data_IF_879768534482
#
_entry.id   IF_879768534482
#
_cell.length_a   1.000
_cell.length_b   1.000
_cell.length_c   1.000
_cell.angle_alpha   90.00
_cell.angle_beta   90.00
_cell.angle_gamma   90.00
#
_symmetry.space_group_name_H-M   'P 1'
#
loop_
_entity.id
_entity.type
_entity.pdbx_description
1 polymer ?
#
# COMPACT_ATOMS: atom_id res chain seq x y z
N UNK A 1 -12.51 2.08 4.21
CA UNK A 1 -11.40 1.93 5.10
C UNK A 1 -11.71 2.01 6.68
N UNK A 2 -11.94 1.21 7.46
CA UNK A 2 -11.76 0.92 8.95
C UNK A 2 -10.44 1.33 9.36
N UNK A 3 -10.51 2.00 10.84
CA UNK A 3 -8.78 2.59 11.42
C UNK A 3 -8.61 0.73 11.75
N UNK A 4 -7.05 0.95 11.29
CA UNK A 4 -6.70 -0.45 11.42
C UNK A 4 -5.40 -0.46 12.49
N UNK A 5 -5.17 -1.17 13.31
CA UNK A 5 -3.93 -1.24 14.21
C UNK A 5 -2.74 -1.95 13.10
N UNK A 6 -1.85 -1.29 12.93
CA UNK A 6 -0.46 -1.42 12.02
C UNK A 6 -0.20 -2.71 11.92
N UNK A 7 0.16 -3.79 11.74
CA UNK A 7 0.66 -5.28 11.85
C UNK A 7 2.45 -4.88 12.01
N UNK A 8 2.72 -5.40 12.66
CA UNK A 8 4.57 -5.60 12.74
C UNK A 8 4.72 -6.30 11.78
N UNK A 9 6.46 -6.04 11.53
CA UNK A 9 7.44 -6.03 10.22
C UNK A 9 7.83 -7.67 10.80
N UNK A 10 7.78 -7.97 12.09
CA UNK A 10 8.24 -9.38 12.57
C UNK A 10 7.29 -10.57 12.16
N UNK A 11 5.88 -10.21 12.43
CA UNK A 11 4.93 -10.66 12.18
C UNK A 11 4.19 -11.21 10.62
N UNK A 12 4.78 -10.13 9.99
CA UNK A 12 4.74 -9.82 8.13
C UNK A 12 5.91 -10.81 7.87
N UNK A 13 7.34 -10.90 8.12
CA UNK A 13 7.83 -11.46 7.99
C UNK A 13 7.83 -12.97 8.60
N UNK A 14 7.11 -13.49 9.66
CA UNK A 14 6.52 -14.70 10.10
C UNK A 14 6.20 -15.11 9.06
N UNK A 15 5.01 -14.48 8.55
CA UNK A 15 3.76 -15.34 8.04
C UNK A 15 4.23 -15.58 6.43
N UNK A 16 5.35 -15.75 5.98
CA UNK A 16 6.40 -16.07 4.83
C UNK A 16 6.40 -17.54 5.10
N UNK A 17 6.27 -17.85 6.20
CA UNK A 17 7.08 -19.87 6.76
C UNK A 17 5.94 -20.13 7.37
N UNK A 18 5.17 -19.19 8.56
CA UNK A 18 3.75 -19.93 9.05
C UNK A 18 1.90 -19.07 8.56
N UNK A 19 1.71 -20.40 8.28
CA UNK A 19 0.38 -20.28 7.68
C UNK A 19 -0.34 -20.08 8.28
N UNK A 20 -0.16 -20.11 10.38
CA UNK A 20 -1.07 -19.51 11.80
C UNK A 20 -1.28 -17.99 11.46
N UNK A 21 -0.16 -17.65 11.68
CA UNK A 21 0.22 -15.75 11.30
C UNK A 21 0.12 -15.13 10.22
N UNK A 22 0.18 -16.07 8.95
CA UNK A 22 -0.32 -15.40 7.81
C UNK A 22 -1.94 -15.46 7.75
N UNK A 23 -2.83 -16.24 8.11
CA UNK A 23 -4.24 -16.39 8.40
C UNK A 23 -4.91 -15.83 9.53
N UNK A 24 -4.16 -15.46 10.51
CA UNK A 24 -4.36 -14.29 11.56
C UNK A 24 -3.94 -12.76 10.60
N UNK A 25 -3.48 -12.76 10.18
CA UNK A 25 -2.86 -11.02 8.98
C UNK A 25 -4.23 -11.44 8.09
N UNK A 26 -4.19 -12.16 7.46
CA UNK A 26 -5.50 -11.76 6.76
C UNK A 26 -6.75 -11.23 7.19
N UNK A 27 -6.98 -12.22 8.47
CA UNK A 27 -7.99 -11.96 8.91
C UNK A 27 -8.03 -10.21 9.15
N UNK A 28 -7.40 -9.46 9.57
CA UNK A 28 -6.88 -8.36 10.35
C UNK A 28 -7.64 -7.37 9.32
N UNK A 29 -7.91 -5.99 9.76
CA UNK A 29 -8.67 -4.83 9.15
C UNK A 29 -7.33 -4.13 8.35
N UNK A 30 -6.36 -4.12 8.61
CA UNK A 30 -5.17 -3.95 7.84
C UNK A 30 -4.94 -4.72 6.47
N UNK A 31 -5.03 -5.96 6.31
CA UNK A 31 -5.08 -6.74 5.36
C UNK A 31 -6.47 -6.49 4.20
N UNK A 32 -7.69 -6.25 5.21
CA UNK A 32 -8.62 -6.05 4.58
C UNK A 32 -8.91 -4.37 3.71
N UNK A 33 -8.43 -3.57 4.36
CA UNK A 33 -7.28 -2.46 4.06
C UNK A 33 -6.85 -1.94 2.65
N UNK A 34 -6.14 -3.36 2.62
CA UNK A 34 -4.36 -3.32 1.89
C UNK A 34 -5.42 -3.71 0.08
N UNK A 35 -6.49 -5.34 0.51
CA UNK A 35 -7.13 -5.64 -0.33
C UNK A 35 -8.25 -4.55 -1.12
N UNK A 36 -8.72 -3.97 -0.22
CA UNK A 36 -9.99 -2.28 -0.79
C UNK A 36 -9.39 -1.96 -1.52
N UNK A 37 -8.00 -1.27 -1.34
CA UNK A 37 -6.91 -0.68 -1.81
C UNK A 37 -6.45 -0.95 -3.25
N UNK A 38 -6.45 -2.16 -3.32
CA UNK A 38 -5.84 -3.18 -4.62
C UNK A 38 -7.20 -2.86 -6.21
N UNK A 39 -8.23 -2.99 -5.01
CA UNK A 39 -9.48 -2.98 -6.41
C UNK A 39 -9.94 -1.13 -6.77
N UNK A 40 -9.05 -0.64 -6.46
CA UNK A 40 -9.12 0.94 -6.83
C UNK A 40 -7.71 1.34 -7.53
N UNK A 41 -6.83 0.50 -7.59
CA UNK A 41 -5.89 0.96 -8.17
C UNK A 41 -5.50 0.13 -9.84
N UNK A 42 -4.68 1.05 -10.41
CA UNK A 42 -4.06 0.87 -11.96
C UNK A 42 -2.78 -0.10 -11.41
N UNK A 43 -2.09 -0.90 -11.21
CA UNK A 43 -0.71 -1.18 -10.96
C UNK A 43 0.51 -0.79 -12.11
N UNK A 44 1.15 0.16 -11.77
CA UNK A 44 2.11 0.71 -12.99
C UNK A 44 1.54 2.22 -13.10
N UNK A 45 0.85 2.72 -12.72
CA UNK A 45 -0.11 3.66 -13.43
C UNK A 45 -0.45 4.43 -11.87
N UNK A 46 -0.35 5.25 -11.57
CA UNK A 46 -0.73 6.42 -10.68
C UNK A 46 -1.25 7.00 -10.80
N UNK A 47 -2.15 7.74 -11.96
CA UNK A 47 -2.67 8.97 -12.70
C UNK A 47 -3.65 8.52 -13.12
N UNK A 48 -3.66 7.15 -13.02
CA UNK A 48 -4.78 5.89 -13.49
C UNK A 48 -5.76 5.59 -11.85
N UNK A 49 -4.98 5.45 -11.06
CA UNK A 49 -5.43 4.62 -10.19
C UNK A 49 -6.39 5.88 -9.29
N UNK A 50 -7.24 5.40 -8.67
CA UNK A 50 -8.62 5.82 -7.89
C UNK A 50 -7.78 6.42 -7.17
N UNK A 51 -7.33 5.48 -6.23
CA UNK A 51 -6.76 5.62 -4.86
C UNK A 51 -5.92 7.02 -4.84
N UNK A 52 -4.91 6.53 -5.90
CA UNK A 52 -4.01 8.33 -5.98
C UNK A 52 -4.88 9.69 -6.71
N UNK A 53 -5.60 9.58 -7.83
CA UNK A 53 -6.63 10.68 -8.02
C UNK A 53 -7.34 11.39 -7.62
N UNK A 54 -8.49 10.64 -6.53
CA UNK A 54 -9.09 10.96 -5.99
C UNK A 54 -8.87 11.96 -5.06
N UNK A 55 -7.68 11.72 -3.81
CA UNK A 55 -7.62 12.22 -2.97
C UNK A 55 -6.80 14.04 -3.45
N UNK A 56 -6.03 13.94 -4.90
CA UNK A 56 -5.42 14.86 -5.57
C UNK A 56 -6.42 15.73 -6.19
N UNK A 57 -7.59 15.07 -6.36
CA UNK A 57 -8.64 15.53 -7.40
C UNK A 57 -7.95 16.23 -8.61
N UNK A 58 -7.47 15.01 -8.99
CA UNK A 58 -6.42 15.64 -10.49
C UNK A 58 -7.60 15.65 -11.67
N UNK A 59 -8.09 14.67 -11.82
CA UNK A 59 -9.71 14.48 -13.02
C UNK A 59 -10.53 13.83 -12.37
N UNK A 60 -10.76 13.49 -11.27
CA UNK A 60 -12.07 13.18 -10.41
C UNK A 60 -12.86 14.02 -9.48
N UNK A 61 -13.85 13.77 -9.53
CA UNK A 61 -14.68 14.29 -8.08
C UNK A 61 -14.68 13.74 -6.72
N UNK A 62 -13.97 13.98 -5.53
CA UNK A 62 -14.14 13.57 -4.73
C UNK A 62 -15.04 14.14 -3.83
N UNK A 63 -15.99 13.59 -2.90
CA UNK A 63 -17.19 14.17 -2.19
C UNK A 63 -16.15 14.68 -0.78
N UNK A 64 -15.21 13.84 -0.51
CA UNK A 64 -14.31 14.35 0.67
C UNK A 64 -13.64 15.39 0.35
N UNK A 65 -13.90 16.16 -0.74
CA UNK A 65 -12.43 17.42 -0.96
C UNK A 65 -11.26 16.74 -1.23
N UNK A 66 -9.97 17.80 -1.53
CA UNK A 66 -8.95 17.80 -1.60
C UNK A 66 -8.49 16.83 0.27
N UNK A 67 -7.39 15.75 -0.26
CA UNK A 67 -6.33 15.64 1.07
C UNK A 67 -5.34 15.56 0.70
N UNK A 68 -4.53 15.39 -0.68
CA UNK A 68 -3.05 15.71 -0.29
C UNK A 68 -3.44 17.20 -1.18
N UNK A 69 -2.30 17.90 -0.72
CA UNK A 69 -1.98 19.49 -1.13
C UNK A 69 -1.52 19.60 -2.47
N UNK A 70 -0.96 18.46 -2.43
CA UNK A 70 -0.06 18.13 -4.29
C UNK A 70 0.31 16.91 -4.27
N UNK A 71 0.99 16.57 -5.65
CA UNK A 71 1.83 15.23 -5.91
C UNK A 71 2.88 15.19 -4.75
N UNK A 72 3.08 16.32 -4.92
CA UNK A 72 4.37 15.94 -3.94
C UNK A 72 4.66 15.78 -2.01
N UNK A 73 3.54 15.46 -1.27
CA UNK A 73 2.65 15.40 -0.60
C UNK A 73 3.57 13.81 -0.07
N UNK A 74 4.41 13.90 0.98
CA UNK A 74 4.85 12.91 1.14
C UNK A 74 3.95 11.71 0.99
N UNK A 75 2.51 11.38 2.08
CA UNK A 75 2.03 10.41 1.72
C UNK A 75 1.37 10.22 0.35
N UNK A 76 1.04 11.26 -0.87
CA UNK A 76 1.15 10.81 -1.99
C UNK A 76 2.07 10.28 -2.86
N UNK A 77 3.07 10.93 -2.57
CA UNK A 77 4.76 10.40 -3.12
C UNK A 77 4.70 8.25 -2.49
N UNK A 78 4.51 8.24 -1.17
CA UNK A 78 4.25 7.15 -0.54
C UNK A 78 3.25 5.75 -1.39
N UNK A 79 1.85 6.81 -1.75
CA UNK A 79 1.11 6.18 -2.64
C UNK A 79 1.41 5.77 -3.58
N UNK A 80 2.00 6.10 -4.65
CA UNK A 80 2.58 6.33 -5.95
C UNK A 80 3.33 5.65 -6.15
N UNK A 81 4.43 5.84 -5.21
CA UNK A 81 5.67 3.89 -5.34
C UNK A 81 5.12 3.13 -5.23
N UNK A 82 4.18 3.10 -3.58
CA UNK A 82 3.40 1.60 -4.10
C UNK A 82 3.14 1.10 -5.50
N UNK A 83 1.97 1.81 -5.96
CA UNK A 83 1.40 1.73 -7.04
C UNK A 83 2.65 1.58 -8.23
N UNK A 84 3.68 2.15 -8.09
CA UNK A 84 4.36 2.14 -9.02
C UNK A 84 5.43 1.15 -9.66
N UNK A 85 5.06 0.08 -8.35
CA UNK A 85 6.04 -1.02 -7.64
C UNK A 85 5.46 -1.94 -7.33
N UNK A 86 4.62 -2.57 -8.24
CA UNK A 86 3.48 -4.04 -7.82
C UNK A 86 4.73 -5.09 -7.58
N UNK A 87 4.23 -6.15 -6.69
CA UNK A 87 4.49 -7.26 -6.67
C UNK A 87 4.39 -8.06 -7.89
N UNK A 88 5.67 -8.85 -8.19
CA UNK A 88 6.06 -9.62 -9.52
C UNK A 88 4.69 -10.81 -10.02
N UNK A 89 4.34 -10.82 -10.78
CA UNK A 89 2.87 -11.85 -10.55
C UNK A 89 3.35 -13.54 -10.49
N UNK A 90 2.31 -14.05 -9.88
CA UNK A 90 3.18 -15.38 -9.03
C UNK A 90 3.51 -15.32 -7.53
N UNK A 91 3.93 -13.92 -7.12
CA UNK A 91 4.57 -13.99 -5.69
C UNK A 91 3.29 -13.69 -4.60
N UNK A 92 3.81 -14.74 -3.66
CA UNK A 92 2.64 -14.37 -2.41
C UNK A 92 2.42 -12.82 -1.34
N UNK A 93 2.06 -12.59 -1.45
CA UNK A 93 2.08 -10.73 -0.12
C UNK A 93 3.35 -10.80 0.95
N UNK A 94 3.47 -12.18 1.79
CA UNK A 94 4.80 -12.60 2.11
C UNK A 94 5.44 -13.32 1.94
N UNK A 95 6.08 -13.27 0.68
CA UNK A 95 7.38 -13.73 0.02
C UNK A 95 8.49 -12.80 0.77
N UNK A 96 9.58 -13.20 1.27
CA UNK A 96 10.63 -12.42 1.27
C UNK A 96 10.43 -11.41 0.53
N UNK A 97 10.74 -11.48 -0.86
CA UNK A 97 10.65 -10.82 -1.84
C UNK A 97 9.97 -9.57 -1.76
N UNK A 98 8.52 -9.61 -1.43
CA UNK A 98 7.83 -8.85 -0.98
C UNK A 98 7.81 -8.14 -0.17
N UNK A 99 8.58 -8.60 0.94
CA UNK A 99 8.38 -7.91 2.69
C UNK A 99 9.37 -7.02 2.30
N UNK A 100 10.99 -7.33 1.25
CA UNK A 100 11.87 -6.73 1.44
C UNK A 100 11.57 -5.48 0.38
N UNK A 101 10.47 -4.98 -0.30
CA UNK A 101 9.59 -3.99 -0.83
C UNK A 101 9.48 -2.94 -0.23
N UNK A 102 9.21 -3.26 0.78
CA UNK A 102 7.95 -2.15 1.79
C UNK A 102 9.12 -1.60 3.16
N UNK A 103 9.85 -2.40 3.31
CA UNK A 103 10.51 -2.20 4.24
C UNK A 103 11.97 -1.53 4.52
N UNK A 104 12.72 -0.60 5.14
CA UNK A 104 12.04 0.84 6.04
C UNK A 104 10.76 1.60 4.79
N UNK A 105 10.11 1.97 5.45
CA UNK A 105 9.29 2.84 4.25
C UNK A 105 9.67 4.07 4.81
N UNK A 106 9.69 5.30 3.98
CA UNK A 106 10.23 6.57 4.32
C UNK A 106 9.44 7.20 4.02
N UNK A 107 7.73 8.06 4.50
CA UNK A 107 7.09 8.68 4.25
C UNK A 107 7.66 10.59 3.51
N UNK A 108 8.81 10.64 4.08
CA UNK A 108 9.22 12.07 4.05
C UNK A 108 10.11 12.37 2.71
N UNK A 109 10.56 10.74 2.03
CA UNK A 109 11.12 10.66 1.12
C UNK A 109 9.90 10.27 0.10
N UNK A 110 8.67 9.47 0.20
CA UNK A 110 8.25 8.98 -0.45
C UNK A 110 8.69 7.60 -0.90
N UNK A 111 9.38 6.91 -0.03
CA UNK A 111 9.61 5.72 -0.24
C UNK A 111 9.45 4.42 0.50
N UNK A 112 9.25 3.27 0.26
CA UNK A 112 8.52 2.25 0.75
C UNK A 112 9.73 0.83 1.03
N UNK A 113 10.81 1.49 0.60
CA UNK A 113 11.78 0.40 0.45
C UNK A 113 13.17 0.79 0.49
N UNK A 114 14.40 0.38 0.56
CA UNK A 114 15.62 0.27 0.47
C UNK A 114 16.16 -0.08 -0.80
N UNK A 115 15.78 -0.82 -1.62
CA UNK A 115 16.51 -1.47 -2.74
C UNK A 115 17.31 -0.39 -3.53
#
# INVERSE_FOLDING_TARGET
IAAATPIADADIAAAATDATTATTIRASDMYKNFYSAQGTTVFGSPIQSRLFDKPLLLNVLHGGGRIFTSQDDANAKLIAYWISHPVPAGQDEFSTTSYSMFTPADPAAGTCNTQ
#
